data_IF_234163878788
#
_entry.id   IF_234163878788
#
_cell.length_a   1.000
_cell.length_b   1.000
_cell.length_c   1.000
_cell.angle_alpha   90.00
_cell.angle_beta   90.00
_cell.angle_gamma   90.00
#
_symmetry.space_group_name_H-M   'P 1'
#
loop_
_entity.id
_entity.type
_entity.pdbx_description
1 polymer ?
#
# COMPACT_ATOMS: atom_id res chain seq x y z
N UNK A 1 -4.36 -5.76 -0.86
CA UNK A 1 -3.90 -4.05 -0.19
C UNK A 1 -3.94 -4.30 1.73
N UNK A 2 -3.27 -3.45 2.19
CA UNK A 2 -3.21 -3.95 3.65
C UNK A 2 -3.94 -2.07 4.02
N UNK A 3 -4.49 -1.71 5.36
CA UNK A 3 -4.20 -0.43 6.11
C UNK A 3 -3.45 -0.89 7.17
N UNK A 4 -2.91 0.28 7.26
CA UNK A 4 -1.99 0.38 8.74
C UNK A 4 -1.64 1.47 9.09
N UNK A 5 -1.82 1.77 10.35
CA UNK A 5 -1.28 2.80 11.01
C UNK A 5 -0.78 3.35 10.66
N UNK A 6 -0.66 4.95 10.95
CA UNK A 6 0.22 6.29 10.93
C UNK A 6 1.47 5.90 11.73
N UNK A 7 2.81 5.30 10.92
CA UNK A 7 4.03 5.48 11.12
C UNK A 7 4.77 7.11 11.51
N UNK A 8 5.59 6.89 12.50
CA UNK A 8 6.56 7.98 12.97
C UNK A 8 7.79 7.72 11.84
N UNK A 9 8.40 8.79 11.21
CA UNK A 9 9.60 8.81 10.30
C UNK A 9 10.37 7.35 10.46
N UNK A 10 10.93 7.49 11.60
CA UNK A 10 11.71 5.89 11.78
C UNK A 10 10.95 4.78 11.39
N UNK A 11 9.72 4.43 11.82
CA UNK A 11 8.80 3.35 11.76
C UNK A 11 8.39 3.42 10.26
N UNK A 12 8.21 4.07 9.54
CA UNK A 12 7.79 4.56 8.13
C UNK A 12 8.64 3.91 7.36
N UNK A 13 10.04 4.43 7.66
CA UNK A 13 11.95 4.03 7.14
C UNK A 13 11.97 2.79 6.83
N UNK A 14 11.48 2.37 8.39
CA UNK A 14 12.10 0.47 8.33
C UNK A 14 11.02 -0.19 7.75
N UNK A 15 9.82 0.62 7.54
CA UNK A 15 8.85 -0.72 6.75
C UNK A 15 9.23 -0.32 5.19
N UNK A 16 9.53 0.79 4.55
CA UNK A 16 9.71 1.42 3.19
C UNK A 16 11.14 0.37 2.78
N UNK A 17 11.94 0.33 3.96
CA UNK A 17 13.27 -0.24 3.76
C UNK A 17 13.03 -1.66 3.84
N UNK A 18 11.98 -2.09 4.55
CA UNK A 18 11.79 -3.73 4.84
C UNK A 18 11.52 -4.69 3.39
N UNK A 19 10.55 -3.20 2.22
CA UNK A 19 10.45 -3.78 1.16
C UNK A 19 11.52 -4.27 0.12
N UNK A 20 12.66 -2.95 -0.07
CA UNK A 20 13.96 -3.34 -0.37
C UNK A 20 14.70 -4.78 -0.09
N UNK A 21 15.00 -4.82 1.37
CA UNK A 21 15.33 -6.19 1.84
C UNK A 21 14.76 -6.88 1.37
N UNK A 22 13.39 -7.54 1.65
CA UNK A 22 12.65 -8.94 1.22
C UNK A 22 13.14 -9.25 -0.23
N UNK A 23 13.39 -7.96 -1.45
CA UNK A 23 13.85 -8.76 -2.30
C UNK A 23 14.95 -8.47 -3.31
N UNK A 24 15.79 -7.73 -1.91
CA UNK A 24 17.30 -7.41 -2.48
C UNK A 24 18.16 -8.43 -1.63
N UNK A 25 17.50 -8.96 -0.77
CA UNK A 25 18.16 -10.11 0.01
C UNK A 25 18.15 -11.73 -1.07
N UNK A 26 17.42 -11.82 -2.35
CA UNK A 26 17.27 -12.78 -2.79
C UNK A 26 18.33 -13.22 -3.83
N UNK A 27 18.92 -13.93 -4.39
CA UNK A 27 20.14 -13.62 -5.37
C UNK A 27 19.20 -13.60 -6.99
N UNK A 28 17.97 -13.95 -6.65
CA UNK A 28 17.38 -14.35 -7.93
C UNK A 28 16.73 -12.43 -8.49
N UNK A 29 17.06 -11.55 -7.89
CA UNK A 29 16.33 -10.71 -8.45
C UNK A 29 17.11 -10.11 -9.58
N UNK A 30 17.10 -10.39 -10.88
CA UNK A 30 17.60 -8.90 -11.94
C UNK A 30 16.81 -8.03 -12.02
N UNK A 31 15.55 -7.51 -11.27
CA UNK A 31 15.08 -6.49 -11.26
C UNK A 31 14.95 -5.55 -10.32
N UNK A 32 15.11 -4.27 -10.41
CA UNK A 32 15.24 -3.48 -9.10
C UNK A 32 13.96 -3.13 -8.70
N UNK A 33 13.33 -3.20 -7.31
CA UNK A 33 11.76 -3.15 -7.03
C UNK A 33 11.63 -1.57 -6.90
N UNK A 34 10.61 -1.75 -7.27
CA UNK A 34 9.96 -0.03 -7.21
C UNK A 34 9.01 0.58 -6.48
N UNK A 35 9.42 1.51 -5.58
CA UNK A 35 8.56 2.10 -4.33
C UNK A 35 7.74 3.48 -4.74
N UNK A 36 6.05 3.83 -5.10
CA UNK A 36 5.81 4.67 -5.03
C UNK A 36 5.04 4.89 -4.10
N UNK A 37 5.40 6.22 -3.50
CA UNK A 37 4.59 7.16 -2.49
C UNK A 37 3.83 8.29 -2.66
N UNK A 38 2.68 8.60 -2.57
CA UNK A 38 2.11 9.19 -2.88
C UNK A 38 1.67 9.81 -1.43
N UNK A 39 1.75 11.07 -1.32
CA UNK A 39 1.05 11.98 -0.26
C UNK A 39 0.42 12.89 -0.54
N UNK A 40 -0.36 13.28 0.72
CA UNK A 40 -1.13 14.96 0.58
C UNK A 40 0.02 15.99 1.35
N UNK A 41 0.95 15.57 2.12
CA UNK A 41 2.00 16.57 2.94
C UNK A 41 2.96 16.88 2.67
N UNK A 42 3.71 16.03 0.90
CA UNK A 42 5.45 16.01 1.11
C UNK A 42 6.23 15.44 2.41
N UNK A 43 5.85 14.51 2.91
CA UNK A 43 6.33 13.73 3.82
C UNK A 43 6.92 12.89 4.20
N UNK A 44 7.55 12.23 2.97
CA UNK A 44 8.67 11.26 2.56
C UNK A 44 9.37 11.35 3.63
N UNK A 45 10.27 10.58 4.61
CA UNK A 45 11.03 10.37 5.46
C UNK A 45 12.98 10.78 4.62
N UNK A 46 12.91 11.40 3.76
CA UNK A 46 14.32 11.67 2.36
C UNK A 46 15.31 11.28 3.82
N UNK A 47 15.70 12.37 4.78
CA UNK A 47 16.78 11.92 5.76
C UNK A 47 17.35 10.53 6.32
N UNK A 48 16.16 10.14 6.97
CA UNK A 48 16.01 8.80 7.74
C UNK A 48 15.91 7.80 6.62
N UNK A 49 15.57 7.77 5.56
CA UNK A 49 15.34 7.09 4.32
C UNK A 49 17.09 6.84 3.78
N UNK A 50 17.70 7.65 4.00
CA UNK A 50 18.96 7.70 3.27
C UNK A 50 19.97 7.76 3.88
N UNK A 51 20.11 7.74 5.46
CA UNK A 51 20.71 7.80 6.32
C UNK A 51 20.62 5.90 6.64
N UNK A 52 19.46 5.21 6.77
CA UNK A 52 18.90 3.78 6.49
C UNK A 52 19.75 3.31 5.62
N UNK A 53 19.32 3.55 4.27
CA UNK A 53 19.46 3.13 3.24
C UNK A 53 20.86 2.70 2.94
N UNK A 54 21.94 3.23 3.43
CA UNK A 54 23.55 2.51 3.38
C UNK A 54 23.26 1.28 4.09
N UNK A 55 23.07 0.97 5.34
CA UNK A 55 23.12 -0.33 5.95
C UNK A 55 22.06 -1.31 5.28
N UNK A 56 21.45 -1.40 4.34
CA UNK A 56 21.08 -2.39 3.64
C UNK A 56 22.00 -3.51 2.95
N UNK A 57 21.72 -4.51 3.26
CA UNK A 57 23.02 -5.92 2.75
C UNK A 57 22.21 -6.02 1.20
N UNK A 58 22.86 -5.26 0.21
CA UNK A 58 22.47 -5.59 -1.37
C UNK A 58 23.81 -6.10 -2.58
N UNK A 59 23.60 -6.66 -3.32
CA UNK A 59 24.29 -6.95 -4.56
C UNK A 59 25.12 -5.61 -4.69
N UNK A 60 26.39 -5.67 -5.52
CA UNK A 60 27.50 -4.75 -5.67
C UNK A 60 26.70 -4.20 -7.04
N UNK A 61 25.78 -4.81 -7.44
CA UNK A 61 25.55 -4.27 -9.02
C UNK A 61 24.39 -3.18 -8.72
N UNK A 62 23.62 -2.85 -7.64
CA UNK A 62 22.61 -2.15 -7.05
C UNK A 62 23.54 -1.55 -5.99
N UNK A 63 23.70 -0.10 -7.04
CA UNK A 63 24.54 1.25 -6.13
C UNK A 63 22.75 1.77 -5.42
N UNK A 64 23.61 2.71 -4.38
CA UNK A 64 22.70 3.65 -3.85
C UNK A 64 21.84 4.33 -4.58
N UNK A 65 22.45 5.05 -6.16
CA UNK A 65 21.60 5.98 -6.76
C UNK A 65 20.56 5.14 -7.32
N UNK A 66 21.06 3.59 -8.02
CA UNK A 66 19.96 2.97 -8.43
C UNK A 66 18.88 3.03 -7.43
N UNK A 67 18.78 2.54 -6.43
CA UNK A 67 17.45 2.77 -5.35
C UNK A 67 17.53 3.68 -4.84
N UNK A 68 17.92 5.20 -5.38
CA UNK A 68 16.93 6.47 -5.14
C UNK A 68 15.91 6.41 -6.40
N UNK A 69 16.66 6.28 -7.60
CA UNK A 69 15.76 6.58 -8.95
C UNK A 69 14.68 5.20 -8.88
N UNK A 70 14.51 3.87 -8.21
CA UNK A 70 13.73 3.32 -8.07
C UNK A 70 12.58 3.80 -7.33
N UNK A 71 12.73 5.02 -6.42
CA UNK A 71 11.79 5.34 -5.66
C UNK A 71 11.14 6.55 -6.43
N UNK A 72 9.41 6.88 -6.52
CA UNK A 72 9.01 8.02 -7.51
C UNK A 72 7.80 8.04 -6.37
N UNK A 73 8.32 9.86 -5.83
CA UNK A 73 7.04 10.36 -4.87
C UNK A 73 6.41 11.39 -5.74
N UNK A 74 5.10 11.80 -5.79
CA UNK A 74 4.18 12.03 -5.81
C UNK A 74 3.12 12.92 -4.66
N UNK A 75 2.70 13.84 -5.09
CA UNK A 75 2.22 14.66 -4.01
C UNK A 75 0.91 15.04 -4.66
N UNK A 76 -0.18 14.58 -3.57
CA UNK A 76 -1.55 14.72 -4.33
C UNK A 76 -2.77 15.12 -3.21
N UNK A 77 -2.85 16.09 -3.46
CA UNK A 77 -4.18 17.14 -1.97
C UNK A 77 -5.68 16.47 -2.18
N UNK A 78 -6.10 15.88 -3.74
CA UNK A 78 -7.38 15.60 -3.77
C UNK A 78 -7.83 14.57 -4.88
N UNK A 79 -8.76 13.55 -4.86
CA UNK A 79 -9.25 12.20 -5.32
C UNK A 79 -9.14 12.14 -6.98
N UNK A 80 -9.14 13.24 -7.24
CA UNK A 80 -9.50 13.57 -8.84
C UNK A 80 -7.88 13.15 -9.09
N UNK A 81 -6.92 14.07 -8.92
CA UNK A 81 -5.59 13.69 -8.80
C UNK A 81 -5.28 12.00 -8.58
N UNK A 82 -5.63 11.79 -7.39
CA UNK A 82 -4.98 10.49 -7.15
C UNK A 82 -6.05 9.60 -8.10
N UNK A 83 -7.12 9.50 -8.45
CA UNK A 83 -7.42 8.66 -8.84
C UNK A 83 -6.51 8.69 -10.75
N UNK A 84 -6.21 10.01 -11.05
CA UNK A 84 -5.36 10.24 -12.57
C UNK A 84 -3.90 9.56 -12.00
N UNK A 85 -3.47 9.47 -10.64
CA UNK A 85 -2.38 8.90 -10.62
C UNK A 85 -2.02 7.36 -10.61
N UNK A 86 -3.33 7.10 -10.16
CA UNK A 86 -3.52 5.35 -10.19
C UNK A 86 -3.83 4.43 -11.82
N UNK A 87 -4.45 5.66 -12.36
CA UNK A 87 -4.72 5.64 -13.88
C UNK A 87 -3.46 5.34 -14.68
N UNK A 88 -2.86 6.57 -14.33
CA UNK A 88 -1.47 5.83 -15.43
C UNK A 88 -0.23 4.99 -14.58
N UNK A 89 -0.27 4.74 -13.29
CA UNK A 89 0.02 3.47 -12.81
C UNK A 89 -0.09 2.34 -13.21
N UNK A 90 -1.67 1.98 -13.58
CA UNK A 90 -2.46 1.09 -14.13
C UNK A 90 -1.85 0.91 -15.32
N UNK A 91 -1.76 1.67 -16.11
CA UNK A 91 -1.29 2.02 -17.31
C UNK A 91 0.22 1.52 -17.62
N UNK A 92 1.04 1.64 -16.87
CA UNK A 92 2.19 1.27 -17.27
C UNK A 92 2.41 0.50 -16.17
N UNK A 93 2.49 -0.60 -15.56
CA UNK A 93 2.18 -1.59 -15.07
C UNK A 93 1.83 -2.77 -16.15
N UNK A 94 0.40 -2.53 -16.85
CA UNK A 94 -0.15 -3.32 -17.96
C UNK A 94 0.75 -3.10 -19.05
N UNK A 95 1.13 -1.84 -19.25
CA UNK A 95 2.46 -1.75 -20.85
C UNK A 95 3.53 -2.69 -19.96
N UNK A 96 4.13 -2.79 -19.02
CA UNK A 96 5.17 -3.13 -18.73
C UNK A 96 5.06 -4.72 -18.66
N UNK A 97 3.89 -5.19 -18.77
CA UNK A 97 3.76 -6.22 -18.91
C UNK A 97 3.54 -6.92 -20.00
N UNK A 98 2.67 -6.02 -21.12
CA UNK A 98 2.38 -6.48 -22.55
C UNK A 98 4.00 -6.68 -23.35
N UNK A 99 4.91 -5.52 -22.52
CA UNK A 99 6.35 -5.69 -23.72
C UNK A 99 6.96 -7.09 -23.48
N UNK A 100 6.84 -7.31 -21.85
CA UNK A 100 7.52 -8.74 -20.95
C UNK A 100 6.76 -9.97 -22.07
N UNK A 101 5.25 -9.77 -22.63
CA UNK A 101 4.99 -11.11 -23.62
C UNK A 101 5.30 -10.93 -25.22
N UNK A 102 5.60 -9.69 -25.61
CA UNK A 102 5.73 -9.63 -26.86
C UNK A 102 7.35 -9.62 -27.25
N UNK A 103 8.24 -9.66 -26.04
CA UNK A 103 9.74 -10.24 -26.50
C UNK A 103 9.67 -11.80 -26.42
N UNK A 104 8.78 -12.63 -26.36
CA UNK A 104 8.88 -14.26 -26.02
C UNK A 104 8.04 -14.60 -27.42
N UNK A 105 7.40 -14.09 -28.24
CA UNK A 105 6.98 -14.53 -29.71
C UNK A 105 7.78 -15.17 -30.68
N UNK A 106 8.84 -14.83 -30.36
CA UNK A 106 9.78 -15.51 -31.22
C UNK A 106 11.09 -16.77 -30.68
N UNK A 107 10.87 -17.67 -29.66
CA UNK A 107 11.21 -18.79 -29.51
C UNK A 107 10.14 -18.79 -27.85
N UNK A 108 9.64 -20.31 -27.99
CA UNK A 108 8.74 -20.80 -26.78
C UNK A 108 9.89 -21.42 -25.66
N UNK A 109 10.31 -20.79 -24.31
CA UNK A 109 10.72 -22.01 -23.41
C UNK A 109 9.62 -22.89 -22.52
N UNK A 110 9.43 -23.97 -21.85
CA UNK A 110 8.59 -24.45 -20.97
C UNK A 110 9.02 -24.13 -19.81
N UNK A 111 8.87 -23.15 -19.46
CA UNK A 111 9.23 -22.72 -17.71
C UNK A 111 8.17 -21.24 -17.48
N UNK A 112 6.90 -21.49 -17.57
CA UNK A 112 6.26 -20.46 -16.82
C UNK A 112 6.53 -19.61 -15.62
N UNK A 113 7.37 -20.61 -14.81
CA UNK A 113 7.65 -19.96 -13.40
C UNK A 113 8.87 -19.49 -13.46
N UNK A 114 9.97 -19.07 -14.04
CA UNK A 114 11.40 -18.46 -14.35
C UNK A 114 10.63 -17.08 -14.65
N UNK A 115 10.02 -16.74 -15.63
CA UNK A 115 9.10 -15.29 -15.87
C UNK A 115 8.38 -15.02 -14.84
N UNK A 116 8.03 -15.99 -14.09
CA UNK A 116 7.23 -14.89 -12.66
C UNK A 116 8.34 -14.57 -11.47
N UNK A 117 9.70 -14.84 -11.75
CA UNK A 117 10.62 -14.38 -10.90
C UNK A 117 10.97 -13.14 -11.32
N UNK A 118 11.21 -12.82 -12.78
CA UNK A 118 11.90 -11.88 -13.61
C UNK A 118 11.09 -10.83 -13.59
N UNK A 119 9.47 -10.65 -12.62
CA UNK A 119 8.81 -9.70 -12.43
C UNK A 119 8.97 -8.39 -11.34
N UNK A 120 8.85 -7.02 -11.94
CA UNK A 120 9.46 -5.82 -11.59
C UNK A 120 8.26 -5.88 -9.94
N UNK A 121 8.78 -6.38 -8.85
CA UNK A 121 7.82 -5.71 -7.48
C UNK A 121 7.69 -4.28 -7.70
N UNK A 122 6.57 -4.22 -7.41
CA UNK A 122 6.09 -2.47 -6.90
C UNK A 122 5.25 -2.18 -5.77
N UNK A 123 6.31 -1.39 -4.71
CA UNK A 123 5.21 -1.54 -3.96
C UNK A 123 4.58 0.63 -3.65
N UNK A 124 3.16 0.34 -3.39
CA UNK A 124 2.62 1.64 -3.64
C UNK A 124 1.88 2.09 -2.10
N UNK A 125 2.95 2.72 -1.50
CA UNK A 125 2.29 3.74 -0.74
C UNK A 125 1.66 4.93 -0.36
N UNK A 126 0.37 5.05 0.12
CA UNK A 126 -0.13 6.25 0.26
C UNK A 126 -0.51 6.30 1.48
N UNK A 127 0.15 7.86 1.94
CA UNK A 127 -0.42 8.60 2.99
C UNK A 127 -1.32 9.70 2.93
N UNK A 128 -2.23 10.09 3.73
CA UNK A 128 -3.06 11.27 3.72
C UNK A 128 -4.28 10.95 3.02
N UNK A 129 -4.99 9.60 2.60
CA UNK A 129 -5.74 9.60 1.85
C UNK A 129 -7.04 9.78 2.60
N UNK A 130 -7.01 9.94 3.98
CA UNK A 130 -8.04 10.60 4.86
C UNK A 130 -8.25 12.43 4.26
N UNK A 131 -7.17 12.51 4.07
CA UNK A 131 -6.96 14.47 3.85
C UNK A 131 -7.36 14.36 2.64
N UNK A 132 -6.92 13.80 1.59
CA UNK A 132 -7.54 13.78 -0.05
C UNK A 132 -9.03 13.72 -0.24
N UNK A 133 -9.63 12.78 0.51
CA UNK A 133 -10.75 12.26 0.42
C UNK A 133 -11.82 13.44 1.63
N UNK A 134 -11.17 13.89 2.56
CA UNK A 134 -12.39 15.18 3.28
C UNK A 134 -12.31 16.44 1.74
N UNK A 135 -10.88 16.67 1.05
CA UNK A 135 -10.73 18.05 0.72
C UNK A 135 -11.91 17.55 -0.29
N UNK A 136 -12.01 16.62 -1.02
CA UNK A 136 -12.82 16.05 -2.15
C UNK A 136 -14.18 16.19 -1.81
N UNK A 137 -14.77 15.35 -0.67
CA UNK A 137 -16.07 15.57 0.16
C UNK A 137 -16.43 16.80 0.47
N UNK A 138 -15.88 17.98 0.50
CA UNK A 138 -16.24 19.33 0.70
C UNK A 138 -16.84 19.99 -0.44
N UNK A 139 -16.09 19.44 -1.32
CA UNK A 139 -16.83 19.96 -3.01
C UNK A 139 -17.79 19.04 -3.55
N UNK A 140 -17.77 17.59 -3.41
CA UNK A 140 -18.68 16.98 -4.21
C UNK A 140 -18.80 15.78 -3.47
N UNK A 141 -19.20 15.26 -2.53
CA UNK A 141 -19.39 13.93 -1.83
C UNK A 141 -19.64 12.88 -2.69
N UNK A 142 -20.27 13.07 -4.10
CA UNK A 142 -20.97 11.84 -4.45
C UNK A 142 -19.98 11.66 -6.00
N UNK A 143 -19.33 12.71 -6.08
CA UNK A 143 -18.13 12.54 -6.90
C UNK A 143 -16.65 12.55 -6.36
N UNK A 144 -16.42 12.43 -4.93
CA UNK A 144 -15.42 12.51 -4.14
C UNK A 144 -15.50 10.78 -3.79
N UNK A 145 -16.55 9.98 -3.45
CA UNK A 145 -16.88 8.55 -3.14
C UNK A 145 -16.78 7.96 -4.76
N UNK A 146 -16.95 8.40 -5.46
CA UNK A 146 -17.03 7.88 -7.06
C UNK A 146 -15.17 7.89 -7.39
N UNK A 147 -14.54 8.82 -7.00
CA UNK A 147 -12.79 8.84 -7.47
C UNK A 147 -12.04 7.61 -6.54
N UNK A 148 -12.67 8.23 -5.12
CA UNK A 148 -11.81 6.66 -3.88
C UNK A 148 -12.31 5.66 -4.91
N UNK A 149 -13.53 4.84 -5.19
CA UNK A 149 -13.88 4.01 -5.50
C UNK A 149 -13.15 3.17 -6.84
N UNK A 150 -13.19 4.39 -8.06
CA UNK A 150 -12.82 4.09 -9.21
C UNK A 150 -10.87 3.38 -8.95
N UNK A 151 -10.51 4.50 -7.80
CA UNK A 151 -8.86 4.39 -7.44
C UNK A 151 -8.84 2.89 -6.80
N UNK A 152 -9.50 2.57 -5.76
CA UNK A 152 -9.07 1.56 -5.05
C UNK A 152 -9.61 0.13 -5.78
N UNK A 153 -10.56 -0.19 -6.45
CA UNK A 153 -11.26 -0.85 -7.36
C UNK A 153 -9.93 -1.23 -8.56
N UNK A 154 -8.90 -0.11 -9.43
CA UNK A 154 -8.16 -0.58 -9.58
C UNK A 154 -6.71 -0.84 -9.18
N UNK A 155 -6.54 -0.07 -7.88
CA UNK A 155 -5.40 -0.70 -7.12
C UNK A 155 -5.63 -2.28 -6.48
N UNK A 156 -6.67 -2.67 -6.24
CA UNK A 156 -7.33 -3.85 -5.68
C UNK A 156 -7.23 -5.03 -7.18
N UNK A 157 -7.47 -4.59 -8.87
CA UNK A 157 -6.97 -5.19 -9.65
C UNK A 157 -5.71 -5.34 -10.23
N UNK A 158 -4.74 -4.24 -9.48
CA UNK A 158 -3.71 -5.00 -9.72
C UNK A 158 -2.76 -5.69 -8.92
N UNK A 159 -3.23 -5.76 -7.67
CA UNK A 159 -2.68 -6.60 -6.69
C UNK A 159 -3.35 -8.14 -6.71
N UNK A 160 -4.92 -8.27 -7.30
CA UNK A 160 -5.71 -9.49 -7.15
C UNK A 160 -5.36 -10.24 -8.37
N UNK A 161 -3.65 -10.33 -9.15
CA UNK A 161 -3.69 -11.01 -10.38
C UNK A 161 -2.75 -12.42 -9.74
N UNK A 162 -2.86 -13.21 -9.53
CA UNK A 162 -2.15 -14.90 -9.00
C UNK A 162 -0.37 -14.68 -9.52
N UNK A 163 0.11 -15.80 -8.13
CA UNK A 163 0.75 -15.82 -6.91
C UNK A 163 1.90 -15.29 -7.10
N UNK A 164 2.16 -14.34 -8.24
CA UNK A 164 3.67 -13.24 -7.69
C UNK A 164 3.06 -12.37 -7.29
N UNK A 165 3.72 -11.86 -6.32
CA UNK A 165 3.99 -10.69 -5.41
C UNK A 165 4.22 -9.43 -5.52
N UNK A 166 4.02 -9.34 -6.91
CA UNK A 166 4.68 -8.01 -7.98
C UNK A 166 3.95 -6.41 -7.92
N UNK A 167 2.72 -6.60 -6.93
CA UNK A 167 2.44 -5.21 -6.77
C UNK A 167 1.44 -5.28 -5.47
N UNK A 168 2.17 -4.77 -4.33
CA UNK A 168 1.61 -4.18 -2.99
C UNK A 168 1.23 -3.20 -3.01
N UNK A 169 0.09 -2.98 -1.96
CA UNK A 169 -0.35 -1.56 -1.96
C UNK A 169 -1.14 -1.62 -0.27
N UNK A 170 -0.33 -0.29 0.12
CA UNK A 170 -0.50 0.01 1.68
C UNK A 170 -0.71 1.18 1.41
N UNK A 171 -1.68 1.62 2.42
CA UNK A 171 -2.67 2.96 2.62
C UNK A 171 -2.34 3.26 4.40
N UNK A 172 -1.73 3.91 4.29
CA UNK A 172 -1.31 4.60 5.99
C UNK A 172 -2.44 5.91 6.33
N UNK A 173 -2.92 5.10 7.50
CA UNK A 173 -4.37 6.11 7.78
C UNK A 173 -4.15 6.02 9.69
N UNK A 174 -4.49 7.51 9.68
CA UNK A 174 -4.21 7.64 11.06
C UNK A 174 -5.08 6.63 12.29
N UNK A 175 -4.72 6.30 13.36
CA UNK A 175 -5.28 5.28 13.66
C UNK A 175 -6.97 5.72 14.21
N UNK A 176 -7.53 6.82 14.69
CA UNK A 176 -8.83 7.25 14.65
C UNK A 176 -9.73 6.75 13.43
N UNK A 177 -8.91 6.31 11.89
CA UNK A 177 -10.00 5.77 11.01
C UNK A 177 -10.34 4.89 10.52
N UNK A 178 -10.35 4.01 11.73
CA UNK A 178 -10.33 2.20 11.52
C UNK A 178 -10.17 1.66 13.08
N UNK A 179 -10.74 2.31 13.62
CA UNK A 179 -11.33 1.60 15.09
C UNK A 179 -11.95 0.35 15.24
N UNK A 180 -13.17 0.67 14.56
CA UNK A 180 -14.02 -0.38 14.69
C UNK A 180 -13.57 -1.77 14.25
N UNK A 181 -12.60 -1.92 12.99
CA UNK A 181 -11.64 -2.87 12.30
C UNK A 181 -11.12 -3.61 12.86
N UNK A 182 -10.08 -2.84 13.90
CA UNK A 182 -8.90 -2.70 14.96
C UNK A 182 -9.60 -3.88 15.90
N UNK A 183 -11.19 -3.45 16.60
CA UNK A 183 -11.76 -4.46 17.47
C UNK A 183 -11.99 -5.51 17.25
N UNK A 184 -12.58 -5.79 16.13
CA UNK A 184 -13.21 -7.28 15.32
C UNK A 184 -11.76 -8.02 15.13
N UNK A 185 -10.73 -7.84 15.19
CA UNK A 185 -9.58 -8.59 14.83
C UNK A 185 -9.21 -9.17 16.39
N UNK A 186 -9.93 -8.94 17.53
CA UNK A 186 -9.68 -8.87 19.07
C UNK A 186 -10.39 -10.78 19.30
N UNK A 187 -10.93 -10.42 18.58
CA UNK A 187 -12.43 -12.30 19.18
C UNK A 187 -12.60 -13.00 18.32
N UNK A 188 -11.66 -14.08 18.07
CA UNK A 188 -11.87 -15.27 17.46
C UNK A 188 -11.51 -16.09 18.05
N UNK A 189 -10.88 -15.63 19.79
CA UNK A 189 -10.38 -16.64 20.77
C UNK A 189 -10.77 -16.60 21.80
N UNK A 190 -11.95 -16.72 22.49
CA UNK A 190 -11.98 -16.70 23.39
C UNK A 190 -13.92 -17.49 23.49
N UNK A 191 -13.93 -18.87 23.11
CA UNK A 191 -14.99 -18.92 24.29
C UNK A 191 -14.26 -19.54 25.29
N UNK A 192 -14.82 -18.82 26.43
CA UNK A 192 -15.11 -19.45 28.30
C UNK A 192 -16.27 -18.49 28.86
N UNK A 193 -17.03 -19.42 29.03
CA UNK A 193 -18.03 -18.83 29.87
C UNK A 193 -18.16 -17.63 30.72
N UNK A 194 -19.29 -16.89 31.15
CA UNK A 194 -18.52 -15.39 31.94
C UNK A 194 -18.68 -16.25 33.29
N UNK A 195 -17.57 -16.12 33.68
CA UNK A 195 -17.01 -15.35 35.62
C UNK A 195 -17.56 -14.34 35.79
N UNK A 196 -18.37 -13.64 35.95
CA UNK A 196 -18.73 -12.56 37.22
C UNK A 196 -17.74 -12.28 38.20
N UNK A 197 -17.43 -10.80 37.56
CA UNK A 197 -16.81 -9.55 38.83
C UNK A 197 -16.94 -8.52 38.49
N UNK A 198 -18.11 -7.56 38.76
CA UNK A 198 -17.80 -6.16 38.73
C UNK A 198 -17.13 -5.08 38.57
N UNK A 199 -17.34 -4.14 37.64
CA UNK A 199 -16.60 -3.16 37.67
C UNK A 199 -15.22 -2.37 37.02
N UNK A 200 -15.54 -2.60 36.08
CA UNK A 200 -14.39 -1.93 35.18
C UNK A 200 -15.98 -1.29 33.99
N UNK A 201 -16.54 -0.10 34.20
CA UNK A 201 -16.97 0.40 33.12
C UNK A 201 -15.98 0.87 32.16
N UNK A 202 -15.35 -0.04 31.11
CA UNK A 202 -14.83 0.48 30.23
C UNK A 202 -16.07 1.62 29.42
N UNK A 203 -15.69 2.64 29.42
CA UNK A 203 -16.59 3.83 28.70
C UNK A 203 -16.76 3.16 26.94
N UNK A 204 -17.90 2.39 26.87
CA UNK A 204 -18.54 1.78 25.79
C UNK A 204 -18.10 3.56 24.61
N UNK A 205 -16.89 3.69 23.77
CA UNK A 205 -16.63 4.58 23.18
C UNK A 205 -18.24 4.64 22.35
N UNK A 206 -18.32 6.12 22.56
CA UNK A 206 -20.19 6.90 22.45
C UNK A 206 -20.28 7.26 20.61
N UNK A 207 -20.31 5.86 19.98
CA UNK A 207 -20.31 6.19 18.38
C UNK A 207 -22.04 5.57 18.35
N UNK A 208 -22.66 6.35 18.61
CA UNK A 208 -24.11 6.93 18.26
C UNK A 208 -24.50 7.49 17.15
N UNK A 209 -24.34 6.92 15.98
CA UNK A 209 -24.96 7.51 14.79
C UNK A 209 -23.89 8.53 14.12
N UNK A 210 -23.47 7.93 12.92
CA UNK A 210 -22.61 8.27 11.55
C UNK A 210 -22.21 7.80 10.80
N UNK A 211 -22.52 6.52 10.20
CA UNK A 211 -21.55 5.96 8.77
C UNK A 211 -20.15 4.96 8.91
N UNK A 212 -19.58 4.42 8.04
CA UNK A 212 -18.07 4.05 8.69
C UNK A 212 -17.15 5.21 8.33
N UNK A 213 -16.37 5.41 9.15
CA UNK A 213 -15.08 6.04 8.64
C UNK A 213 -14.24 5.67 7.51
N UNK A 214 -13.67 6.61 7.05
CA UNK A 214 -13.19 6.03 5.42
C UNK A 214 -12.12 5.00 5.52
N UNK A 215 -11.10 4.86 6.86
CA UNK A 215 -10.89 3.76 6.90
C UNK A 215 -11.34 2.15 7.42
N UNK A 216 -12.44 2.35 8.07
CA UNK A 216 -13.48 1.00 8.49
C UNK A 216 -13.93 0.70 7.10
N UNK A 217 -14.31 1.88 6.12
CA UNK A 217 -14.97 1.23 5.08
C UNK A 217 -14.20 0.60 3.83
N UNK A 218 -12.55 1.19 3.81
CA UNK A 218 -11.38 1.08 3.06
C UNK A 218 -11.44 -0.75 3.60
N UNK A 219 -10.92 -0.94 4.95
CA UNK A 219 -10.96 -1.85 5.38
C UNK A 219 -12.24 -3.07 4.76
N UNK A 220 -13.15 -2.66 5.48
CA UNK A 220 -14.35 -3.30 4.85
C UNK A 220 -14.55 -4.61 3.60
N UNK A 221 -14.30 -3.25 2.83
CA UNK A 221 -14.74 -2.98 1.57
C UNK A 221 -13.57 -3.66 0.02
N UNK A 222 -12.61 -3.33 0.86
CA UNK A 222 -11.60 -3.39 -0.29
C UNK A 222 -10.17 -4.09 -0.02
N UNK A 223 -10.03 -4.06 1.19
CA UNK A 223 -9.40 -5.28 1.67
C UNK A 223 -9.59 -6.52 1.83
N UNK A 224 -8.73 -7.63 1.70
CA UNK A 224 -8.73 -9.30 1.17
C UNK A 224 -8.27 -9.63 2.16
#
# INVERSE_FOLDING_TARGET
MKVISKLKDDALTSHLLNFYYKHLSTSDCERLPQLVYIDCKNSFPVRSFQAKLDQIPRPPHYTRQLLFESVRIMVCLELADFEDIVRKLYQNIAADRATRHHSHSNNPPADSDINNRLAKQTLVVISGLDVMYRTSQVLDPTTAHRHLNDALLRLRMLSNKAPSTDFEVHIILPHSEFQKSCLTDGHATARMPPENNNHAKRAKPNWHGHGNTLGDYIIRFYTT
#
